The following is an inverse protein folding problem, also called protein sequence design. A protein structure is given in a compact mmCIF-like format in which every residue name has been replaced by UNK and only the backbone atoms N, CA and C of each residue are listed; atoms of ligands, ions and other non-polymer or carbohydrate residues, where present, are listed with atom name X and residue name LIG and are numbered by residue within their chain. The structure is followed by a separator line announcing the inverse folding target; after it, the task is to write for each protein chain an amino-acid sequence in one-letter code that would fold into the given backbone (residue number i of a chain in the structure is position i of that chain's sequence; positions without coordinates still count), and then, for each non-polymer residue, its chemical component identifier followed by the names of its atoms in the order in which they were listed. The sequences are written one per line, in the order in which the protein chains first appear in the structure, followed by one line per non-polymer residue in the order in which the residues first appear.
data_IF_674603750731
#
_entry.id   IF_674603750731
#
_cell.length_a   1.000
_cell.length_b   1.000
_cell.length_c   1.000
_cell.angle_alpha   90.00
_cell.angle_beta   90.00
_cell.angle_gamma   90.00
#
_symmetry.space_group_name_H-M   'P 1'
#
loop_
_entity.id
_entity.type
_entity.pdbx_description
1 polymer ?
#
# COMPACT_ATOMS: atom_id res chain seq x y z
N UNK A 1 2.95 -22.23 7.81
CA UNK A 1 4.44 -22.50 8.01
C UNK A 1 4.67 -21.89 9.20
N UNK A 2 5.35 -22.44 9.96
CA UNK A 2 6.45 -22.19 11.15
C UNK A 2 7.39 -21.50 10.99
N UNK A 3 7.62 -20.36 10.94
CA UNK A 3 9.10 -19.54 10.09
C UNK A 3 9.73 -20.11 11.15
N UNK A 4 10.57 -20.62 10.94
CA UNK A 4 12.14 -21.02 12.03
C UNK A 4 12.63 -19.42 11.98
N UNK A 5 12.96 -19.20 13.46
CA UNK A 5 13.01 -17.30 13.22
C UNK A 5 14.46 -17.28 12.26
N UNK A 6 14.37 -16.91 11.79
CA UNK A 6 15.55 -16.59 11.30
C UNK A 6 16.05 -14.70 12.01
N UNK A 7 16.94 -15.43 12.75
CA UNK A 7 17.89 -14.48 13.91
C UNK A 7 19.03 -13.67 12.73
N UNK A 8 19.04 -12.48 12.28
CA UNK A 8 20.44 -12.02 12.71
C UNK A 8 21.12 -11.48 13.76
N UNK A 9 22.06 -11.18 14.12
CA UNK A 9 23.49 -11.49 14.92
C UNK A 9 23.78 -9.58 14.28
N UNK A 10 22.52 -8.75 15.93
CA UNK A 10 22.77 -7.11 15.43
C UNK A 10 21.37 -7.33 15.78
N UNK A 11 20.41 -7.72 15.70
CA UNK A 11 19.24 -7.06 17.06
C UNK A 11 18.68 -7.18 18.41
N UNK A 12 18.31 -5.90 18.59
CA UNK A 12 18.24 -5.81 19.76
C UNK A 12 17.26 -6.33 20.27
N UNK A 13 17.25 -7.91 20.49
CA UNK A 13 16.00 -8.69 20.93
C UNK A 13 15.29 -9.53 19.46
N UNK A 14 14.41 -9.70 19.25
CA UNK A 14 13.49 -10.49 17.80
C UNK A 14 13.67 -9.35 17.19
N UNK A 15 13.87 -9.16 16.01
CA UNK A 15 13.85 -7.93 15.05
C UNK A 15 12.29 -8.02 14.50
N UNK A 16 11.80 -6.95 14.50
CA UNK A 16 10.44 -6.85 14.14
C UNK A 16 10.29 -7.19 12.17
N UNK A 17 11.06 -7.15 11.67
CA UNK A 17 11.21 -7.61 10.51
C UNK A 17 12.34 -8.06 9.72
N UNK A 18 12.04 -9.38 8.88
CA UNK A 18 13.02 -9.93 8.04
C UNK A 18 12.88 -10.07 6.32
N UNK A 19 13.75 -9.56 5.56
CA UNK A 19 14.09 -9.38 4.58
C UNK A 19 15.21 -10.03 3.93
N UNK A 20 14.73 -10.64 2.80
CA UNK A 20 16.02 -11.23 2.01
C UNK A 20 15.64 -11.33 0.84
N UNK A 21 16.87 -10.67 0.10
CA UNK A 21 17.45 -11.03 -1.49
C UNK A 21 17.94 -11.83 -2.08
N UNK A 22 17.45 -12.57 -3.18
CA UNK A 22 18.12 -13.67 -4.04
C UNK A 22 19.33 -12.70 -4.98
N UNK A 23 20.46 -12.74 -4.09
CA UNK A 23 21.58 -12.47 -4.94
C UNK A 23 22.31 -12.47 -5.97
N UNK A 24 21.44 -13.31 -6.39
CA UNK A 24 21.56 -14.26 -8.33
C UNK A 24 21.09 -13.11 -9.14
N UNK A 25 19.91 -12.23 -8.87
CA UNK A 25 19.70 -11.79 -9.82
C UNK A 25 20.03 -10.42 -10.68
N UNK A 26 20.04 -10.04 -11.24
CA UNK A 26 20.39 -8.81 -11.98
C UNK A 26 19.24 -7.79 -11.12
N UNK A 27 20.00 -6.93 -10.69
CA UNK A 27 19.15 -5.64 -9.92
C UNK A 27 19.60 -4.67 -10.64
N UNK A 28 18.98 -3.25 -10.79
CA UNK A 28 19.54 -2.59 -10.98
C UNK A 28 19.00 -1.72 -9.73
N UNK A 29 20.07 -0.69 -8.94
CA UNK A 29 19.54 -0.13 -7.76
C UNK A 29 19.23 1.48 -8.14
N UNK A 30 19.17 2.12 -9.25
CA UNK A 30 19.02 3.24 -9.67
C UNK A 30 17.79 3.76 -10.15
N UNK A 31 16.51 3.32 -10.26
CA UNK A 31 15.45 3.88 -11.10
C UNK A 31 14.95 5.34 -11.88
N UNK A 32 16.02 5.77 -11.50
CA UNK A 32 15.65 7.34 -11.80
C UNK A 32 15.84 8.22 -13.34
N UNK A 33 16.41 6.57 -14.49
CA UNK A 33 16.32 6.46 -15.72
C UNK A 33 15.95 5.50 -16.36
N UNK A 34 14.90 4.91 -15.41
CA UNK A 34 14.44 3.92 -15.32
C UNK A 34 14.61 2.43 -15.05
N UNK A 35 14.66 1.10 -15.50
CA UNK A 35 15.55 -0.08 -15.20
C UNK A 35 15.49 -0.76 -16.59
N UNK A 36 16.55 -1.38 -16.42
CA UNK A 36 17.50 -1.68 -17.28
C UNK A 36 16.35 -2.94 -18.02
N UNK A 37 16.38 -3.65 -19.36
CA UNK A 37 15.61 -4.68 -19.96
C UNK A 37 15.92 -5.77 -19.16
N UNK A 38 16.96 -6.46 -19.06
CA UNK A 38 16.66 -7.34 -17.83
C UNK A 38 17.55 -7.51 -16.75
N UNK A 39 17.03 -6.58 -15.87
CA UNK A 39 17.21 -5.95 -14.97
C UNK A 39 15.87 -5.83 -13.96
N UNK A 40 15.79 -5.86 -12.79
CA UNK A 40 15.20 -5.99 -11.54
C UNK A 40 15.07 -4.50 -10.75
N UNK A 41 13.78 -3.65 -10.32
CA UNK A 41 13.99 -2.60 -9.84
C UNK A 41 14.04 -3.51 -8.27
N UNK A 42 15.56 -2.67 -7.80
CA UNK A 42 15.94 -3.06 -6.46
C UNK A 42 15.00 -2.28 -5.20
N UNK A 43 15.21 -0.97 -5.68
CA UNK A 43 14.54 -0.04 -4.54
C UNK A 43 12.95 -0.27 -4.83
N UNK A 44 12.23 -0.70 -5.75
CA UNK A 44 11.10 -0.97 -6.21
C UNK A 44 10.45 -2.46 -5.11
N UNK A 45 11.54 -3.51 -5.02
CA UNK A 45 11.36 -5.07 -4.49
C UNK A 45 11.49 -4.50 -3.23
N UNK A 46 12.77 -3.68 -2.75
CA UNK A 46 12.99 -3.30 -1.33
C UNK A 46 11.76 -2.39 -0.89
N UNK A 47 10.93 -1.73 -1.64
CA UNK A 47 10.18 -0.47 -1.09
C UNK A 47 8.78 -1.95 -0.70
N UNK A 48 8.67 -2.82 -1.66
CA UNK A 48 7.34 -3.85 -1.19
C UNK A 48 7.56 -4.70 -0.18
N UNK A 49 8.89 -5.28 -0.33
CA UNK A 49 8.74 -6.06 1.17
C UNK A 49 9.36 -5.69 2.27
N UNK A 50 9.46 -4.00 2.50
CA UNK A 50 9.11 -3.30 3.00
C UNK A 50 7.94 -3.20 3.72
N UNK A 51 6.85 -2.57 2.40
CA UNK A 51 5.75 -2.61 2.73
C UNK A 51 4.69 -3.93 3.47
N UNK A 52 5.14 -5.11 3.05
CA UNK A 52 4.93 -6.50 3.74
C UNK A 52 5.60 -6.16 5.01
N UNK A 53 6.44 -6.40 5.45
CA UNK A 53 7.34 -5.91 7.31
C UNK A 53 6.15 -4.86 8.03
N UNK A 54 5.67 -3.53 7.05
CA UNK A 54 5.37 -2.74 7.96
C UNK A 54 3.55 -2.89 7.65
N UNK A 55 3.17 -4.29 7.49
CA UNK A 55 1.74 -4.78 7.81
C UNK A 55 0.72 -5.42 6.46
N UNK A 56 1.24 -4.57 5.32
CA UNK A 56 0.64 -4.74 4.15
C UNK A 56 0.42 -6.35 4.06
N UNK A 57 -0.26 -7.36 4.74
CA UNK A 57 -0.22 -9.18 4.94
C UNK A 57 -1.53 -9.31 5.26
N UNK A 58 -1.57 -10.44 4.57
CA UNK A 58 -3.34 -11.10 5.11
C UNK A 58 -3.41 -11.95 5.76
N UNK A 59 -4.17 -12.44 7.02
CA UNK A 59 -4.31 -13.37 7.46
C UNK A 59 -5.11 -14.44 6.10
N UNK A 60 -6.01 -13.88 5.17
CA UNK A 60 -6.35 -15.13 4.22
C UNK A 60 -5.38 -15.99 3.83
N UNK A 61 -3.87 -15.49 3.34
CA UNK A 61 -2.98 -16.14 2.84
C UNK A 61 -2.93 -17.40 3.90
N UNK A 62 -2.70 -17.07 4.90
CA UNK A 62 -2.42 -18.61 5.85
C UNK A 62 -3.74 -19.28 5.88
N UNK A 63 -5.22 -18.90 5.68
CA UNK A 63 -6.02 -19.45 5.68
C UNK A 63 -6.14 -20.42 4.24
N UNK A 64 -5.75 -19.56 2.98
CA UNK A 64 -5.57 -20.07 1.57
C UNK A 64 -4.67 -21.52 2.02
N UNK A 65 -3.72 -21.11 2.51
CA UNK A 65 -2.31 -22.34 2.54
C UNK A 65 -3.27 -23.54 3.25
N UNK A 66 -3.74 -23.36 4.56
CA UNK A 66 -4.20 -24.25 5.42
C UNK A 66 -5.69 -25.08 5.57
N UNK A 67 -6.48 -24.81 4.36
CA UNK A 67 -7.80 -25.13 4.19
C UNK A 67 -7.73 -26.37 3.40
N UNK A 68 -8.78 -27.30 3.65
CA UNK A 68 -8.53 -28.36 2.84
C UNK A 68 -9.44 -28.11 1.73
N UNK A 69 -8.59 -29.18 0.68
CA UNK A 69 -7.99 -30.15 0.71
C UNK A 69 -6.41 -29.30 0.27
N UNK A 70 -6.27 -28.14 -0.19
CA UNK A 70 -5.00 -28.47 0.12
C UNK A 70 -4.13 -29.00 0.99
N UNK A 71 -4.61 -28.58 2.33
CA UNK A 71 -4.02 -28.73 3.62
C UNK A 71 -4.83 -29.05 5.07
N UNK A 72 -4.87 -29.49 6.35
CA UNK A 72 -5.58 -29.35 7.14
C UNK A 72 -6.68 -30.61 7.18
N UNK A 73 -7.65 -30.65 7.88
CA UNK A 73 -8.09 -29.72 8.39
C UNK A 73 -7.76 -29.63 9.85
N UNK A 74 -7.64 -28.04 10.11
CA UNK A 74 -6.96 -27.63 11.66
C UNK A 74 -8.07 -26.98 11.94
N UNK A 75 -8.19 -27.21 13.48
CA UNK A 75 -8.98 -26.54 14.17
C UNK A 75 -9.15 -24.74 14.19
N UNK A 76 -10.04 -24.14 14.11
CA UNK A 76 -10.20 -22.03 13.96
C UNK A 76 -9.39 -21.95 14.80
N UNK A 77 -8.98 -22.04 15.81
CA UNK A 77 -8.38 -21.46 17.52
C UNK A 77 -6.50 -21.92 16.86
N UNK A 78 -6.15 -22.90 15.91
CA UNK A 78 -4.58 -23.14 15.34
C UNK A 78 -4.08 -22.01 14.79
N UNK A 79 -4.70 -21.29 13.93
CA UNK A 79 -4.12 -20.26 13.00
C UNK A 79 -5.27 -19.37 13.37
N UNK A 80 -5.00 -18.48 13.90
CA UNK A 80 -5.98 -16.81 13.64
C UNK A 80 -5.04 -15.61 13.59
N UNK A 81 -4.23 -15.69 12.50
CA UNK A 81 -3.94 -14.46 11.97
C UNK A 81 -4.39 -13.37 10.79
N UNK A 82 -5.14 -12.64 11.74
CA UNK A 82 -6.01 -11.38 11.31
C UNK A 82 -4.88 -10.51 11.09
N UNK A 83 -4.78 -9.54 10.33
CA UNK A 83 -4.36 -8.47 10.27
C UNK A 83 -4.58 -7.24 9.79
N UNK A 84 -4.42 -6.28 10.16
CA UNK A 84 -4.49 -4.91 10.05
C UNK A 84 -5.08 -4.67 8.53
N UNK A 85 -4.81 -4.70 7.80
CA UNK A 85 -5.37 -5.25 6.45
C UNK A 85 -6.52 -5.61 6.09
N UNK A 86 -6.65 -6.56 6.87
CA UNK A 86 -7.61 -7.63 6.76
C UNK A 86 -9.36 -6.66 7.23
N UNK A 87 -9.01 -6.04 8.07
CA UNK A 87 -10.38 -4.73 8.37
C UNK A 87 -10.25 -4.47 7.24
N UNK A 88 -10.10 -3.86 6.30
CA UNK A 88 -10.39 -3.24 4.73
C UNK A 88 -10.42 -4.03 3.75
N UNK A 89 -10.38 -5.54 3.71
CA UNK A 89 -11.11 -6.28 2.50
C UNK A 89 -12.62 -6.66 2.56
N UNK A 90 -13.38 -6.24 1.31
CA UNK A 90 -14.64 -6.51 1.59
C UNK A 90 -15.04 -7.57 -0.05
N UNK A 91 -15.96 -7.90 -0.06
CA UNK A 91 -16.82 -8.04 -0.97
C UNK A 91 -17.86 -7.86 -1.06
N UNK A 92 -18.65 -7.92 -2.75
CA UNK A 92 -20.22 -7.00 -2.67
C UNK A 92 -21.02 -8.40 -1.34
N UNK A 93 -20.42 -9.26 -1.24
CA UNK A 93 -21.42 -10.67 -0.54
C UNK A 93 -21.11 -9.63 1.32
N UNK A 94 -20.14 -9.62 1.76
CA UNK A 94 -19.63 -8.80 2.77
C UNK A 94 -19.81 -7.71 3.37
N UNK A 95 -19.99 -7.02 2.27
CA UNK A 95 -20.74 -5.38 2.45
C UNK A 95 -22.04 -5.42 2.49
N UNK A 96 -22.62 -6.15 1.90
CA UNK A 96 -24.10 -6.58 2.32
C UNK A 96 -24.76 -6.93 3.34
N UNK A 97 -23.78 -7.89 3.92
CA UNK A 97 -23.89 -8.32 5.17
C UNK A 97 -23.30 -7.46 6.41
N UNK A 98 -22.70 -6.35 6.26
CA UNK A 98 -22.40 -4.98 7.05
C UNK A 98 -20.64 -6.24 8.06
N UNK A 99 -20.11 -6.85 7.15
CA UNK A 99 -18.66 -7.43 7.47
C UNK A 99 -17.46 -7.38 6.82
N UNK A 100 -16.73 -7.52 7.03
CA UNK A 100 -15.12 -8.20 6.01
C UNK A 100 -15.23 -9.69 5.83
N UNK A 101 -14.51 -9.33 4.43
CA UNK A 101 -14.37 -11.10 3.60
C UNK A 101 -12.87 -11.54 3.90
N UNK A 102 -13.14 -12.12 5.21
CA UNK A 102 -11.86 -13.00 5.17
C UNK A 102 -12.11 -14.36 5.09
N UNK A 103 -11.92 -14.34 3.72
CA UNK A 103 -12.35 -16.12 2.62
C UNK A 103 -11.40 -15.60 1.94
N UNK A 104 -10.75 -17.14 1.53
CA UNK A 104 -9.89 -17.55 0.76
C UNK A 104 -10.82 -18.44 -0.52
N UNK A 105 -11.15 -17.42 -1.36
CA UNK A 105 -11.97 -18.11 -2.64
C UNK A 105 -12.04 -16.84 -3.98
N UNK A 106 -12.50 -17.53 -5.30
CA UNK A 106 -12.71 -16.72 -6.25
C UNK A 106 -13.57 -15.53 -6.42
N UNK A 107 -14.09 -15.19 -5.24
CA UNK A 107 -15.11 -14.02 -5.23
C UNK A 107 -13.97 -12.94 -5.62
N UNK A 108 -14.51 -11.32 -6.24
CA UNK A 108 -13.79 -10.15 -6.40
C UNK A 108 -13.83 -9.62 -5.25
N UNK A 109 -12.70 -9.20 -4.35
CA UNK A 109 -12.24 -9.07 -2.91
C UNK A 109 -11.72 -6.97 -3.24
N UNK A 110 -12.30 -6.25 -2.56
CA UNK A 110 -11.69 -5.30 -2.98
C UNK A 110 -10.88 -4.57 -1.51
N UNK A 111 -10.57 -3.23 -1.91
CA UNK A 111 -10.16 -2.10 -0.56
C UNK A 111 -11.05 -1.34 -0.58
N UNK A 112 -11.72 -1.02 1.12
CA UNK A 112 -12.63 0.27 1.64
C UNK A 112 -12.49 0.14 2.67
N UNK A 113 -12.15 1.70 3.29
CA UNK A 113 -12.34 2.08 4.53
C UNK A 113 -13.55 2.83 4.86
N UNK A 114 -15.09 2.09 3.91
CA UNK A 114 -16.30 2.97 4.63
C UNK A 114 -17.09 1.49 4.79
N UNK A 115 -16.77 0.96 5.33
CA UNK A 115 -17.30 -0.51 5.56
C UNK A 115 -17.73 -1.23 3.99
N UNK A 116 -17.29 -1.35 3.09
CA UNK A 116 -17.09 -2.02 2.19
C UNK A 116 -18.39 -0.91 0.98
N UNK A 117 -18.94 0.10 1.35
CA UNK A 117 -19.75 1.26 1.04
C UNK A 117 -19.07 1.41 -0.37
N UNK A 118 -17.85 1.78 -0.47
CA UNK A 118 -17.07 2.43 -1.78
C UNK A 118 -16.01 1.01 -2.36
N UNK A 119 -16.15 0.72 -3.27
CA UNK A 119 -15.16 -0.07 -4.13
C UNK A 119 -14.01 0.44 -4.58
N UNK A 120 -13.16 0.09 -3.79
CA UNK A 120 -11.40 0.29 -4.07
C UNK A 120 -10.14 -0.42 -4.95
N UNK A 121 -9.21 -0.19 -4.88
CA UNK A 121 -8.47 -1.04 -5.38
C UNK A 121 -8.73 -2.33 -5.08
N UNK A 122 -8.54 -3.69 -5.80
CA UNK A 122 -8.81 -5.38 -5.88
C UNK A 122 -7.71 -5.66 -5.19
N UNK A 123 -7.88 -6.70 -4.36
CA UNK A 123 -6.86 -7.64 -3.64
C UNK A 123 -6.73 -8.43 -4.82
N UNK A 124 -5.54 -9.84 -4.53
CA UNK A 124 -5.84 -11.20 -5.20
C UNK A 124 -6.54 -11.76 -3.92
N UNK A 125 -6.88 -12.77 -4.95
CA UNK A 125 -8.23 -13.48 -3.95
C UNK A 125 -7.69 -14.93 -3.37
N UNK A 126 -6.07 -15.33 -3.66
CA UNK A 126 -5.91 -16.30 -3.15
C UNK A 126 -4.78 -16.88 -3.56
N UNK A 127 -3.72 -17.95 -3.33
CA UNK A 127 -2.96 -18.64 -4.36
C UNK A 127 -3.15 -19.94 -4.82
N UNK A 128 -4.41 -20.65 -3.60
CA UNK A 128 -5.19 -21.87 -3.76
C UNK A 128 -5.87 -22.30 -4.07
N UNK A 129 -7.17 -21.11 -3.86
CA UNK A 129 -8.63 -20.98 -3.72
C UNK A 129 -9.31 -19.79 -4.64
N UNK A 130 -7.93 -18.73 -5.23
CA UNK A 130 -8.56 -17.85 -5.56
C UNK A 130 -7.92 -17.56 -7.16
N UNK A 131 -6.97 -16.75 -7.34
CA UNK A 131 -6.35 -16.43 -8.23
C UNK A 131 -5.33 -16.48 -8.73
N UNK A 132 -4.32 -17.02 -7.68
CA UNK A 132 -3.36 -18.06 -7.44
C UNK A 132 -2.19 -17.13 -7.44
N UNK A 133 -3.26 -15.70 -6.74
CA UNK A 133 -1.59 -14.99 -5.86
C UNK A 133 -2.08 -15.01 -4.76
N UNK A 134 -1.17 -14.41 -3.83
CA UNK A 134 -1.06 -14.38 -2.44
C UNK A 134 -2.19 -12.64 -2.02
N UNK A 135 -3.19 -13.33 -0.96
CA UNK A 135 -4.42 -12.22 -0.72
C UNK A 135 -3.70 -10.81 0.03
N UNK A 136 -2.34 -11.51 0.33
CA UNK A 136 -1.62 -9.91 0.68
C UNK A 136 -1.34 -9.09 -0.02
N UNK A 137 -1.83 -8.82 -1.21
CA UNK A 137 -1.39 -8.14 -2.47
C UNK A 137 -2.78 -7.40 -3.21
N UNK A 138 -2.20 -6.51 -4.00
CA UNK A 138 -3.15 -6.20 -4.98
C UNK A 138 -3.51 -7.09 -6.47
N UNK A 139 -4.51 -6.93 -7.01
CA UNK A 139 -4.89 -7.74 -7.98
C UNK A 139 -3.71 -7.16 -9.22
N UNK A 140 -3.01 -8.69 -9.66
CA UNK A 140 -2.39 -8.86 -10.51
C UNK A 140 -2.38 -7.96 -11.83
N UNK A 141 -1.39 -7.59 -12.54
CA UNK A 141 -1.48 -7.27 -13.89
C UNK A 141 -2.85 -5.90 -13.84
N UNK A 142 -2.72 -4.55 -12.71
CA UNK A 142 -3.83 -3.80 -13.28
C UNK A 142 -3.11 -2.57 -12.74
N UNK A 143 -1.75 -2.60 -12.71
CA UNK A 143 -1.34 -1.22 -12.01
C UNK A 143 -1.63 -0.88 -10.81
N UNK A 144 -1.98 -1.55 -10.40
CA UNK A 144 -3.05 -0.97 -9.04
C UNK A 144 -1.73 -0.07 -7.59
N UNK A 145 -0.73 -0.33 -7.61
CA UNK A 145 0.25 -0.25 -6.84
C UNK A 145 1.59 -1.20 -6.47
N UNK A 146 2.30 -0.55 -5.74
CA UNK A 146 3.80 -1.39 -5.40
C UNK A 146 3.51 -2.44 -5.22
N UNK A 147 2.27 -2.85 -4.01
CA UNK A 147 2.07 -4.26 -3.91
C UNK A 147 1.10 -4.95 -4.57
N UNK A 148 1.83 -5.38 -6.21
CA UNK A 148 1.35 -6.08 -7.18
C UNK A 148 2.17 -7.58 -6.34
N UNK A 149 1.65 -8.61 -6.65
CA UNK A 149 2.25 -9.91 -6.64
C UNK A 149 3.35 -10.25 -7.99
N UNK A 150 3.25 -9.66 -8.60
CA UNK A 150 4.87 -9.60 -9.49
C UNK A 150 5.46 -8.76 -10.23
N UNK A 151 6.80 -8.69 -10.16
CA UNK A 151 7.68 -7.79 -10.69
C UNK A 151 8.40 -8.53 -11.96
N UNK A 152 8.30 -8.31 -12.83
CA UNK A 152 9.21 -8.02 -14.18
C UNK A 152 10.58 -7.92 -14.96
N UNK A 153 11.34 -8.18 -14.88
CA UNK A 153 12.45 -6.88 -15.96
C UNK A 153 12.44 -5.96 -16.37
N UNK A 154 12.75 -4.46 -16.22
CA UNK A 154 12.64 -3.98 -16.94
C UNK A 154 11.28 -2.98 -16.70
N UNK A 155 10.83 -3.77 -15.66
CA UNK A 155 10.04 -2.88 -14.98
C UNK A 155 10.27 -2.33 -13.70
N UNK A 156 9.78 -0.45 -14.44
CA UNK A 156 10.08 0.44 -13.12
C UNK A 156 8.65 0.32 -11.42
N UNK A 157 8.78 -0.46 -10.20
CA UNK A 157 7.60 -0.69 -9.27
C UNK A 157 7.10 1.00 -8.70
N UNK A 158 6.23 1.39 -8.81
CA UNK A 158 5.34 2.39 -8.29
C UNK A 158 4.63 2.78 -7.05
N UNK A 159 5.18 3.29 -6.21
CA UNK A 159 4.43 3.33 -5.17
C UNK A 159 3.22 4.31 -5.44
N UNK A 160 1.34 4.06 -5.66
CA UNK A 160 0.63 4.56 -6.08
C UNK A 160 -0.22 5.09 -4.48
N UNK A 161 -1.48 5.92 -5.38
CA UNK A 161 -2.37 6.42 -3.99
C UNK A 161 -2.99 5.06 -3.60
N UNK A 162 -3.17 4.09 -3.85
CA UNK A 162 -3.69 2.88 -3.44
C UNK A 162 -2.72 2.02 -2.40
N UNK A 163 -1.28 2.34 -2.51
CA UNK A 163 -0.58 1.74 -1.34
C UNK A 163 -0.69 2.59 -0.41
N UNK A 164 -0.38 3.77 -0.55
CA UNK A 164 -0.06 5.49 -0.03
C UNK A 164 -1.85 5.10 1.57
N UNK A 165 -2.70 5.04 0.75
CA UNK A 165 -4.11 4.70 1.18
C UNK A 165 -4.24 3.06 2.36
N UNK A 166 -3.53 2.24 1.42
CA UNK A 166 -3.70 1.32 2.45
C UNK A 166 -2.94 1.33 3.73
N UNK A 167 -1.92 1.66 3.29
CA UNK A 167 -0.62 2.05 4.72
C UNK A 167 -1.45 2.72 6.03
N UNK A 168 -1.72 4.09 4.86
CA UNK A 168 -2.40 5.44 6.17
C UNK A 168 -3.68 4.55 6.98
N UNK A 169 -4.27 3.54 6.37
CA UNK A 169 -5.63 2.49 7.00
C UNK A 169 -5.18 1.80 7.87
N UNK A 170 -3.99 1.53 8.14
CA UNK A 170 -3.36 0.30 8.96
C UNK A 170 -2.07 1.03 9.66
N UNK A 171 -2.34 2.16 9.83
CA UNK A 171 -1.73 2.99 11.02
C UNK A 171 -0.72 3.61 10.86
N UNK A 172 0.11 3.54 9.23
CA UNK A 172 0.92 4.10 8.68
C UNK A 172 0.70 5.70 8.21
N UNK A 173 0.14 6.84 9.18
CA UNK A 173 -0.45 7.87 8.28
C UNK A 173 0.45 8.67 7.86
N UNK A 174 0.60 8.94 6.98
CA UNK A 174 1.69 10.42 7.15
C UNK A 174 1.27 11.73 7.31
N UNK A 175 2.19 12.03 8.52
CA UNK A 175 2.23 13.27 9.14
C UNK A 175 1.49 14.57 8.11
N UNK A 176 0.36 15.09 8.29
CA UNK A 176 0.03 16.12 7.66
C UNK A 176 1.02 17.34 7.28
N UNK A 177 1.47 17.25 5.76
CA UNK A 177 2.44 17.57 5.24
C UNK A 177 1.90 19.31 5.30
N UNK A 178 2.44 20.01 6.59
CA UNK A 178 2.11 21.60 7.17
C UNK A 178 2.81 22.40 5.66
N UNK A 179 1.76 22.22 4.20
CA UNK A 179 1.80 23.15 3.52
C UNK A 179 2.00 24.21 3.48
N UNK A 180 3.61 24.85 3.57
CA UNK A 180 3.54 26.00 3.40
C UNK A 180 3.07 27.12 2.06
N UNK A 181 2.83 26.53 0.94
CA UNK A 181 2.50 26.86 -0.13
C UNK A 181 1.02 27.56 0.12
N UNK A 182 -0.13 27.17 0.61
CA UNK A 182 -1.73 27.78 0.96
C UNK A 182 -1.16 29.17 1.72
N UNK A 183 -0.46 29.03 2.96
CA UNK A 183 -0.35 30.17 3.69
C UNK A 183 0.43 31.22 3.02
N UNK A 184 1.49 30.97 1.97
CA UNK A 184 2.43 31.56 1.77
C UNK A 184 1.53 32.38 0.54
N UNK A 185 0.61 31.45 -0.26
CA UNK A 185 0.13 32.36 -1.48
C UNK A 185 -1.31 32.88 -1.10
N UNK A 186 -1.80 32.97 0.08
CA UNK A 186 -2.69 33.76 0.75
C UNK A 186 -1.76 35.07 1.34
N UNK A 187 -0.80 34.71 2.00
CA UNK A 187 -0.01 35.83 2.82
C UNK A 187 0.68 36.67 0.97
N UNK A 188 0.66 36.26 -0.05
CA UNK A 188 1.17 37.07 -0.82
C UNK A 188 0.43 37.80 -1.82
N UNK A 189 -1.16 37.36 -1.82
CA UNK A 189 -2.10 37.68 -2.16
C UNK A 189 -2.84 39.23 -1.71
N UNK A 190 -2.71 38.76 -0.05
CA UNK A 190 -2.98 39.66 0.30
C UNK A 190 -2.25 40.96 0.21
N UNK A 191 -0.94 40.56 0.37
CA UNK A 191 0.20 41.43 0.37
C UNK A 191 0.58 42.66 -0.98
N UNK A 192 -0.21 41.54 -2.29
CA UNK A 192 -0.88 42.32 -3.91
C UNK A 192 -1.65 43.14 -3.28
N UNK A 193 -2.67 42.89 -3.05
CA UNK A 193 -4.30 43.66 -2.74
C UNK A 193 -3.82 44.33 -2.04
N UNK A 194 -2.89 44.58 -0.36
CA UNK A 194 -2.64 45.95 0.33
C UNK A 194 -1.72 46.61 -1.16
N UNK A 195 -1.04 46.81 -1.68
CA UNK A 195 -0.04 47.29 -2.26
C UNK A 195 -0.59 48.04 -3.75
N UNK A 196 -1.70 47.36 -4.06
CA UNK A 196 -2.61 48.01 -5.41
C UNK A 196 -3.74 48.85 -4.37
N UNK A 197 -4.09 48.53 -3.39
CA UNK A 197 -5.17 49.58 -3.03
C UNK A 197 -4.19 50.95 -1.73
N UNK A 198 -3.32 50.84 -2.00
CA UNK A 198 -2.43 51.79 -1.70
C UNK A 198 -1.67 53.11 -2.97
N UNK A 199 -1.46 52.34 -4.40
CA UNK A 199 -1.08 52.83 -5.52
C UNK A 199 -2.40 54.04 -6.03
N UNK A 200 -3.88 53.27 -5.12
CA UNK A 200 -4.88 54.32 -6.09
C UNK A 200 -4.87 55.64 -4.98
N UNK A 201 -4.72 55.88 -3.61
CA UNK A 201 -4.73 56.77 -3.12
C UNK A 201 -3.94 57.74 -3.32
N UNK A 202 -3.06 57.81 -4.64
CA UNK A 202 -2.14 58.79 -4.29
C UNK A 202 -1.99 59.69 -6.03
N UNK A 203 -3.14 59.19 -7.16
CA UNK A 203 -3.80 59.95 -7.91
C UNK A 203 -4.43 60.46 -7.98
N UNK A 204 -5.49 61.72 -7.19
CA UNK A 204 -5.81 62.87 -6.54
C UNK A 204 -5.07 63.91 -6.49
N UNK A 205 -4.22 64.45 -7.96
CA UNK A 205 -3.77 65.57 -7.67
C UNK A 205 -4.22 66.72 -8.75
N UNK A 206 -5.20 67.52 -7.80
CA UNK A 206 -6.03 68.60 -8.68
C UNK A 206 -5.54 69.06 -10.03
N UNK A 207 -6.29 68.75 -11.19
CA UNK A 207 -6.17 70.08 -11.94
C UNK A 207 -6.70 71.00 -12.18
N UNK A 208 -6.52 72.14 -11.96
CA UNK A 208 -6.52 73.46 -12.22
C UNK A 208 -5.20 74.49 -11.83
#
# INVERSE_FOLDING_TARGET
MGVTEQSLPGCIGNCDGFIQFNGNLAFDFDGSNGIGATQYDFVGMAAHEIGHTLGFISGVDVLDFNSPPNNGPFNDNEFTYASGLDMFRYSPLSSASGVIDWTADARDKYFSVDGGATLGAQFSTGATFGDGRQASHWKDLMMLGLMDPTAAQGELLLITANDRMAMDAIGYGLAPITEPSQSAMYGAAALMALAWSGRRKYFHGNIN
#
